data_IF_730408341605
#
_entry.id   IF_730408341605
#
_cell.length_a   1.000
_cell.length_b   1.000
_cell.length_c   1.000
_cell.angle_alpha   90.00
_cell.angle_beta   90.00
_cell.angle_gamma   90.00
#
_symmetry.space_group_name_H-M   'P 1'
#
loop_
_entity.id
_entity.type
_entity.pdbx_description
1 polymer ?
#
# COMPACT_ATOMS: atom_id res chain seq x y z
N UNK A 1 35.32 2.41 14.98
CA UNK A 1 34.78 4.02 15.25
C UNK A 1 35.52 4.77 14.09
N UNK A 2 34.42 4.94 12.73
CA UNK A 2 34.74 5.55 11.90
C UNK A 2 33.93 7.03 12.30
N UNK A 3 34.68 8.43 12.48
CA UNK A 3 34.22 9.51 12.68
C UNK A 3 33.39 10.14 10.96
N UNK A 4 32.75 10.23 11.08
CA UNK A 4 32.16 10.81 9.54
C UNK A 4 32.99 12.18 9.74
N UNK A 5 33.57 13.11 8.75
CA UNK A 5 34.20 14.72 9.03
C UNK A 5 33.53 15.82 8.56
N UNK A 6 33.51 16.62 9.59
CA UNK A 6 32.93 18.02 9.53
C UNK A 6 32.00 18.76 8.48
N UNK A 7 32.56 17.77 7.08
CA UNK A 7 31.98 18.75 6.22
C UNK A 7 29.80 18.20 5.64
N UNK A 8 30.21 16.67 6.33
CA UNK A 8 28.44 16.52 6.40
C UNK A 8 27.66 17.35 6.88
N UNK A 9 28.27 17.73 8.61
CA UNK A 9 27.10 18.61 9.43
C UNK A 9 26.67 20.09 8.55
N UNK A 10 27.77 20.62 8.32
CA UNK A 10 27.21 21.86 7.39
C UNK A 10 26.76 21.62 5.95
N UNK A 11 26.53 20.51 5.38
CA UNK A 11 25.58 20.35 4.37
C UNK A 11 23.75 20.29 4.98
N UNK A 12 23.71 19.96 6.41
CA UNK A 12 22.66 19.40 7.15
C UNK A 12 22.08 20.68 7.35
N UNK A 13 22.56 21.58 8.04
CA UNK A 13 22.42 23.32 8.72
C UNK A 13 22.05 24.59 7.58
N UNK A 14 22.29 24.09 6.20
CA UNK A 14 21.50 25.23 5.07
C UNK A 14 20.94 23.88 4.30
N UNK A 15 20.31 22.46 4.33
CA UNK A 15 19.07 22.37 3.93
C UNK A 15 18.31 22.48 4.18
N UNK A 16 17.32 22.94 3.17
CA UNK A 16 15.23 22.94 3.83
C UNK A 16 14.82 21.49 4.12
N UNK A 17 14.31 21.05 5.03
CA UNK A 17 13.75 19.87 5.31
C UNK A 17 11.97 20.00 4.85
N UNK A 18 11.73 19.49 4.27
CA UNK A 18 9.89 19.34 3.44
C UNK A 18 9.26 17.83 3.98
N UNK A 19 8.61 17.93 4.64
CA UNK A 19 7.82 17.00 5.01
C UNK A 19 6.80 16.69 4.08
N UNK A 20 6.61 15.16 3.38
CA UNK A 20 5.75 14.75 2.80
C UNK A 20 4.33 14.28 3.56
N UNK A 21 3.59 14.63 2.89
CA UNK A 21 2.23 14.18 3.55
C UNK A 21 2.13 12.28 3.38
N UNK A 22 1.32 12.08 3.94
CA UNK A 22 0.72 10.48 3.59
C UNK A 22 0.22 10.50 2.59
N UNK A 23 0.22 9.73 1.89
CA UNK A 23 -0.69 9.28 0.59
C UNK A 23 -1.96 8.70 1.10
N UNK A 24 -2.78 9.91 1.64
CA UNK A 24 -4.26 9.11 2.18
C UNK A 24 -5.02 8.90 1.29
N UNK A 25 -6.13 8.38 1.61
CA UNK A 25 -7.57 7.62 1.02
C UNK A 25 -7.96 8.41 0.46
N UNK A 26 -8.30 9.87 0.46
CA UNK A 26 -8.50 10.82 -0.64
C UNK A 26 -7.58 11.14 -1.63
N UNK A 27 -6.72 11.51 -1.26
CA UNK A 27 -5.40 11.69 -2.18
C UNK A 27 -5.55 10.59 -3.14
N UNK A 28 -5.07 9.73 -2.93
CA UNK A 28 -5.20 8.19 -3.37
C UNK A 28 -5.96 8.25 -4.78
N UNK A 29 -7.37 8.68 -4.40
CA UNK A 29 -8.53 8.19 -5.83
C UNK A 29 -7.84 9.54 -6.78
N UNK A 30 -7.69 10.83 -5.74
CA UNK A 30 -7.74 12.07 -6.74
C UNK A 30 -6.37 11.99 -7.73
N UNK A 31 -5.14 11.45 -6.90
CA UNK A 31 -3.94 11.37 -7.38
C UNK A 31 -4.44 10.15 -8.87
N UNK A 32 -5.17 9.37 -9.17
CA UNK A 32 -5.61 7.89 -9.76
C UNK A 32 -6.48 8.78 -10.82
N UNK A 33 -7.28 9.72 -10.69
CA UNK A 33 -7.99 10.51 -11.88
C UNK A 33 -7.57 11.25 -12.41
N UNK A 34 -6.28 12.61 -11.82
CA UNK A 34 -5.20 13.07 -12.38
C UNK A 34 -4.27 12.14 -13.34
N UNK A 35 -3.52 10.88 -13.18
CA UNK A 35 -2.96 9.99 -13.70
C UNK A 35 -3.60 9.74 -15.38
N UNK A 36 -4.86 9.26 -14.71
CA UNK A 36 -5.44 8.49 -15.95
C UNK A 36 -5.78 9.85 -16.64
N UNK A 37 -6.11 11.15 -16.62
CA UNK A 37 -6.08 12.44 -17.51
C UNK A 37 -4.76 12.49 -17.93
N UNK A 38 -3.53 11.92 -17.70
CA UNK A 38 -2.35 12.28 -18.30
C UNK A 38 -2.07 10.94 -19.45
N UNK A 39 -3.22 9.66 -19.27
CA UNK A 39 -2.95 8.83 -20.26
C UNK A 39 -3.70 8.89 -20.83
N UNK A 40 -5.01 9.07 -20.58
CA UNK A 40 -6.18 9.18 -22.04
C UNK A 40 -5.54 10.50 -23.49
N UNK A 41 -6.09 9.82 -24.50
CA UNK A 41 -5.56 11.02 -25.50
C UNK A 41 -6.99 12.09 -25.27
N UNK A 42 -6.71 13.14 -25.79
CA UNK A 42 -7.26 14.60 -25.84
C UNK A 42 -8.69 13.95 -26.46
N UNK A 43 -9.91 14.62 -25.58
CA UNK A 43 -11.13 14.55 -25.55
C UNK A 43 -11.62 13.06 -25.37
N UNK A 44 -10.53 12.19 -24.82
CA UNK A 44 -11.33 10.99 -24.30
C UNK A 44 -11.82 10.80 -23.08
N UNK A 45 -13.13 10.33 -22.69
CA UNK A 45 -13.37 10.22 -20.93
C UNK A 45 -13.18 8.76 -20.44
N UNK A 46 -12.79 9.50 -19.35
CA UNK A 46 -11.99 8.27 -18.56
C UNK A 46 -12.91 6.49 -18.15
N UNK A 47 -13.97 7.55 -18.24
CA UNK A 47 -14.56 6.52 -17.76
C UNK A 47 -15.44 5.34 -19.02
N UNK A 48 -14.89 5.77 -20.19
CA UNK A 48 -14.44 4.77 -21.21
C UNK A 48 -13.86 3.59 -21.14
N UNK A 49 -12.60 4.02 -20.19
CA UNK A 49 -11.67 3.45 -20.30
C UNK A 49 -11.57 2.56 -18.94
N UNK A 50 -11.79 3.27 -17.94
CA UNK A 50 -11.85 2.58 -16.47
C UNK A 50 -13.45 2.64 -16.09
N UNK A 51 -13.99 1.89 -15.44
CA UNK A 51 -15.29 2.13 -14.71
C UNK A 51 -15.04 2.96 -13.33
N UNK A 52 -16.07 3.89 -12.94
CA UNK A 52 -16.10 4.54 -11.79
C UNK A 52 -15.60 3.52 -10.37
N UNK A 53 -16.58 2.88 -10.22
CA UNK A 53 -16.42 1.64 -8.84
C UNK A 53 -14.71 0.62 -9.26
N UNK A 54 -14.26 0.74 -10.47
CA UNK A 54 -13.44 -0.04 -10.32
C UNK A 54 -11.74 0.79 -9.68
N UNK A 55 -12.31 2.13 -10.24
CA UNK A 55 -11.25 3.60 -10.07
C UNK A 55 -11.03 3.15 -8.40
N UNK A 56 -12.31 3.51 -7.41
CA UNK A 56 -12.65 3.49 -5.72
C UNK A 56 -12.04 1.66 -5.49
N UNK A 57 -12.38 1.18 -6.13
CA UNK A 57 -11.63 -0.40 -5.71
C UNK A 57 -10.15 -0.35 -5.41
N UNK A 58 -9.32 -0.18 -6.64
CA UNK A 58 -8.25 -0.05 -6.84
C UNK A 58 -7.22 1.01 -5.80
N UNK A 59 -7.80 2.36 -6.06
CA UNK A 59 -8.05 3.56 -4.98
C UNK A 59 -7.77 2.75 -3.19
N UNK A 60 -8.50 2.26 -3.14
CA UNK A 60 -8.55 1.87 -1.28
C UNK A 60 -7.36 0.76 -1.22
N UNK A 61 -7.02 -0.31 -1.97
CA UNK A 61 -5.88 -0.97 -1.71
C UNK A 61 -4.77 -0.52 -1.73
N UNK A 62 -4.08 -0.28 -2.87
CA UNK A 62 -3.00 0.16 -3.15
C UNK A 62 -2.38 1.57 -2.21
N UNK A 63 -1.15 1.56 -2.01
CA UNK A 63 -0.32 2.54 -1.07
C UNK A 63 0.22 3.49 -1.61
N UNK A 64 0.96 3.36 -2.77
CA UNK A 64 2.18 3.80 -3.59
C UNK A 64 1.97 4.29 -5.42
N UNK A 65 2.50 5.27 -5.53
CA UNK A 65 2.31 5.70 -6.92
C UNK A 65 2.95 4.58 -8.27
N UNK A 66 3.58 3.97 -7.18
CA UNK A 66 4.52 2.54 -8.12
C UNK A 66 3.65 1.43 -8.03
N UNK A 67 2.75 1.22 -7.61
CA UNK A 67 1.73 0.48 -7.39
C UNK A 67 1.08 0.57 -8.45
N UNK A 68 0.43 1.97 -8.73
CA UNK A 68 -0.74 2.33 -9.50
C UNK A 68 -0.17 1.85 -11.04
N UNK A 69 0.63 2.62 -10.92
CA UNK A 69 1.38 2.32 -12.58
C UNK A 69 1.11 0.86 -12.54
N UNK A 70 2.15 -0.41 -12.24
CA UNK A 70 1.86 -1.53 -11.95
C UNK A 70 0.84 -2.38 -12.35
N UNK A 71 -0.13 -1.79 -11.71
CA UNK A 71 -1.43 -2.62 -11.63
C UNK A 71 -2.49 -2.36 -12.51
N UNK A 72 -2.26 -1.04 -12.79
CA UNK A 72 -2.96 -0.32 -13.88
C UNK A 72 -2.57 -1.19 -15.40
N UNK A 73 -1.24 -0.90 -15.27
CA UNK A 73 -0.54 -1.17 -16.82
C UNK A 73 -1.10 -2.76 -17.02
N UNK A 74 -0.98 -3.64 -15.79
CA UNK A 74 -1.12 -5.01 -15.89
C UNK A 74 -3.25 -5.45 -16.32
N UNK A 75 -3.72 -4.25 -15.29
CA UNK A 75 -4.98 -4.83 -15.88
C UNK A 75 -5.45 -4.13 -17.25
N UNK A 76 -5.22 -2.81 -17.52
CA UNK A 76 -5.18 -2.84 -18.96
C UNK A 76 -5.20 -3.77 -20.03
N UNK A 77 -3.54 -3.99 -19.89
CA UNK A 77 -2.84 -5.04 -20.80
C UNK A 77 -4.06 -6.48 -21.17
N UNK A 78 -4.43 -6.69 -19.37
CA UNK A 78 -5.19 -8.33 -19.60
C UNK A 78 -6.45 -7.61 -20.16
N UNK A 79 -7.51 -6.44 -19.86
CA UNK A 79 -8.32 -6.25 -20.38
C UNK A 79 -8.39 -6.22 -21.70
N UNK A 80 -7.43 -5.33 -22.55
CA UNK A 80 -6.66 -5.44 -23.87
C UNK A 80 -7.05 -6.88 -24.68
N UNK A 81 -6.40 -8.13 -24.31
CA UNK A 81 -6.02 -9.07 -24.29
C UNK A 81 -7.70 -9.92 -24.54
N UNK A 82 -8.70 -9.36 -23.87
CA UNK A 82 -9.80 -10.22 -23.93
C UNK A 82 -10.94 -9.30 -24.78
N UNK A 83 -10.42 -8.27 -25.27
CA UNK A 83 -11.33 -7.19 -25.43
C UNK A 83 -12.63 -6.49 -24.63
N UNK A 84 -12.13 -6.53 -23.38
CA UNK A 84 -12.65 -5.71 -22.19
C UNK A 84 -12.30 -4.22 -22.07
N UNK A 85 -13.54 -3.65 -22.18
CA UNK A 85 -13.47 -1.87 -22.39
C UNK A 85 -15.20 -1.48 -21.83
N UNK A 86 -15.10 -0.85 -20.95
CA UNK A 86 -14.47 -0.18 -20.41
C UNK A 86 -13.44 -1.28 -18.94
N UNK A 87 -12.69 -1.20 -18.31
CA UNK A 87 -12.23 -2.44 -17.30
C UNK A 87 -12.84 -1.97 -16.20
N UNK A 88 -13.72 -3.28 -15.54
CA UNK A 88 -13.74 -3.47 -14.40
C UNK A 88 -13.40 -3.77 -13.04
N UNK A 89 -14.29 -3.37 -12.12
CA UNK A 89 -13.66 -3.89 -10.81
C UNK A 89 -13.39 -5.69 -10.73
N UNK A 90 -13.90 -6.42 -11.22
CA UNK A 90 -13.80 -8.10 -11.59
C UNK A 90 -12.03 -7.78 -12.60
N UNK A 91 -11.78 -7.16 -13.28
CA UNK A 91 -10.37 -7.27 -13.84
C UNK A 91 -9.58 -6.77 -12.89
N UNK A 92 -9.87 -5.63 -12.13
CA UNK A 92 -8.80 -5.15 -11.22
C UNK A 92 -8.56 -6.06 -10.32
N UNK A 93 -9.75 -6.82 -9.51
CA UNK A 93 -9.53 -8.21 -8.56
C UNK A 93 -8.41 -9.03 -9.74
N UNK A 94 -8.80 -9.66 -10.59
CA UNK A 94 -8.09 -10.82 -10.56
C UNK A 94 -6.34 -10.51 -11.28
N UNK A 95 -6.23 -9.05 -11.38
CA UNK A 95 -4.62 -8.93 -11.41
C UNK A 95 -4.05 -8.33 -10.10
N UNK A 96 -4.97 -8.18 -8.92
CA UNK A 96 -3.86 -7.54 -7.82
C UNK A 96 -3.70 -9.22 -7.40
N UNK A 97 -2.21 -8.85 -6.88
CA UNK A 97 -1.50 -10.28 -6.10
C UNK A 97 -3.02 -10.19 -4.79
N UNK A 98 -2.72 -11.43 -4.06
CA UNK A 98 -3.57 -11.94 -2.98
C UNK A 98 -3.21 -11.30 -1.82
N UNK A 99 -1.83 -11.55 -1.81
CA UNK A 99 -1.15 -10.84 -0.89
C UNK A 99 -0.62 -9.60 -0.66
N UNK A 100 -0.99 -8.51 -1.61
CA UNK A 100 -0.54 -7.24 -1.69
C UNK A 100 -0.77 -6.46 -0.16
N UNK A 101 -1.74 -6.85 0.83
CA UNK A 101 -1.77 -6.79 1.98
C UNK A 101 -0.96 -7.77 2.91
N UNK A 102 -0.46 -8.39 2.75
CA UNK A 102 -0.02 -9.50 3.87
C UNK A 102 0.69 -9.05 4.73
N UNK A 103 0.27 -8.81 5.69
CA UNK A 103 1.33 -8.45 7.29
C UNK A 103 2.20 -8.92 7.61
N UNK A 104 2.20 -10.57 7.05
CA UNK A 104 3.16 -11.79 7.98
C UNK A 104 4.34 -11.61 6.90
N UNK A 105 4.58 -11.32 5.21
CA UNK A 105 5.68 -11.67 4.56
C UNK A 105 6.34 -10.61 4.61
N UNK A 106 5.77 -9.41 5.25
CA UNK A 106 6.41 -8.25 5.52
C UNK A 106 7.08 -7.66 6.85
N UNK A 107 6.42 -8.19 8.05
CA UNK A 107 6.98 -8.02 9.78
C UNK A 107 8.27 -9.64 9.42
N UNK A 108 7.70 -10.58 8.58
CA UNK A 108 9.25 -11.47 8.42
C UNK A 108 10.25 -10.95 8.20
N UNK A 109 10.27 -10.10 7.03
CA UNK A 109 11.41 -9.69 6.41
C UNK A 109 11.88 -8.65 7.35
N UNK A 110 11.10 -8.42 8.37
CA UNK A 110 12.10 -7.08 9.53
C UNK A 110 12.51 -7.57 10.52
N UNK A 111 12.11 -9.48 10.81
CA UNK A 111 12.25 -10.10 11.71
C UNK A 111 11.15 -10.21 12.82
N UNK A 112 9.94 -9.89 12.22
CA UNK A 112 9.15 -10.29 13.27
C UNK A 112 8.20 -11.28 12.78
N UNK A 113 8.54 -12.64 13.18
CA UNK A 113 7.75 -13.89 13.08
C UNK A 113 7.00 -13.81 13.86
N UNK A 114 5.48 -14.71 13.32
CA UNK A 114 4.85 -14.94 14.53
C UNK A 114 4.58 -15.08 15.98
N UNK A 115 6.43 -15.99 15.82
CA UNK A 115 6.62 -16.41 17.35
C UNK A 115 7.21 -14.99 17.94
N UNK A 116 8.15 -14.56 17.33
CA UNK A 116 8.75 -13.30 18.13
C UNK A 116 7.31 -12.38 18.17
N UNK A 117 6.34 -11.55 17.48
CA UNK A 117 5.47 -11.73 17.61
C UNK A 117 4.71 -11.75 19.19
N UNK A 118 4.37 -13.06 19.27
CA UNK A 118 3.86 -13.42 20.02
C UNK A 118 4.61 -12.91 21.47
N UNK A 119 5.88 -13.17 21.51
CA UNK A 119 6.65 -12.65 22.70
C UNK A 119 6.86 -11.69 23.15
N UNK A 120 7.28 -10.33 22.07
CA UNK A 120 7.03 -8.98 22.04
C UNK A 120 5.63 -8.82 22.72
N UNK A 121 4.66 -9.13 22.31
CA UNK A 121 3.17 -8.51 22.58
C UNK A 121 2.49 -9.28 23.69
N UNK A 122 3.21 -10.30 24.43
CA UNK A 122 2.93 -11.08 25.21
C UNK A 122 1.21 -11.75 25.09
N UNK A 123 1.25 -11.69 23.47
CA UNK A 123 -0.30 -12.75 23.18
C UNK A 123 0.09 -13.76 22.65
N UNK A 124 -0.74 -14.98 22.64
CA UNK A 124 -0.58 -16.20 21.88
C UNK A 124 -0.58 -16.08 20.91
N UNK A 125 0.53 -17.85 20.32
CA UNK A 125 0.80 -17.34 19.15
C UNK A 125 -0.20 -17.46 17.90
N UNK A 126 -1.50 -18.23 18.92
CA UNK A 126 -2.50 -18.64 17.55
C UNK A 126 -3.38 -17.37 17.48
N UNK A 127 -3.27 -16.23 18.71
CA UNK A 127 -3.63 -15.07 18.41
C UNK A 127 -2.89 -13.81 17.25
N UNK A 128 -1.35 -14.14 16.97
CA UNK A 128 -0.87 -13.64 15.83
C UNK A 128 -1.19 -14.22 14.93
N UNK A 129 -1.02 -15.49 14.67
CA UNK A 129 -1.57 -15.64 13.57
C UNK A 129 -2.73 -15.33 12.76
N UNK A 130 -3.67 -15.00 13.92
CA UNK A 130 -4.96 -14.52 13.16
C UNK A 130 -5.01 -13.31 13.33
N UNK A 131 -4.36 -12.57 13.82
CA UNK A 131 -4.05 -11.41 13.55
C UNK A 131 -3.52 -10.97 12.26
N UNK A 132 -2.45 -11.87 11.65
CA UNK A 132 -1.54 -12.04 10.70
C UNK A 132 -2.39 -12.23 9.05
N UNK A 133 -3.02 -13.04 9.14
CA UNK A 133 -4.67 -13.05 8.50
C UNK A 133 -5.74 -12.27 8.05
N UNK A 134 -5.81 -11.60 9.11
CA UNK A 134 -6.83 -10.52 9.04
C UNK A 134 -8.19 -11.38 10.04
N UNK A 135 -7.89 -12.44 10.30
CA UNK A 135 -9.26 -13.19 10.69
C UNK A 135 -9.81 -12.68 12.46
N UNK A 136 -9.16 -12.01 12.83
CA UNK A 136 -9.08 -11.22 14.55
C UNK A 136 -10.08 -10.08 14.54
N UNK A 137 -11.11 -10.53 15.76
CA UNK A 137 -11.56 -9.39 16.42
C UNK A 137 -11.59 -7.99 15.98
N UNK A 138 -12.31 -6.85 15.47
CA UNK A 138 -11.96 -5.91 15.16
C UNK A 138 -11.28 -4.97 16.21
N UNK A 139 -11.50 -4.80 17.43
CA UNK A 139 -11.61 -4.76 18.80
C UNK A 139 -9.85 -4.91 18.95
N UNK A 140 -9.66 -6.39 19.12
CA UNK A 140 -8.52 -6.67 19.74
C UNK A 140 -7.99 -6.23 18.66
N UNK A 141 -7.93 -6.39 16.96
CA UNK A 141 -7.03 -6.09 16.11
C UNK A 141 -6.57 -4.53 16.43
N UNK A 142 -7.19 -3.92 16.96
CA UNK A 142 -7.00 -2.22 17.03
C UNK A 142 -5.99 -2.59 18.57
N UNK A 143 -6.27 -3.20 19.53
CA UNK A 143 -5.63 -2.99 20.57
C UNK A 143 -4.17 -3.61 20.34
N UNK A 144 -4.25 -4.93 19.76
CA UNK A 144 -2.72 -5.57 19.11
C UNK A 144 -1.83 -4.58 17.96
N UNK A 145 -2.49 -3.48 16.87
CA UNK A 145 -1.67 -2.84 16.12
C UNK A 145 -1.61 -1.82 16.99
N UNK A 146 -2.39 -1.14 18.36
CA UNK A 146 -1.37 0.09 19.00
C UNK A 146 -0.02 -0.28 19.71
N UNK A 147 -0.27 -1.65 20.27
CA UNK A 147 0.80 -2.35 21.23
C UNK A 147 1.93 -2.47 20.37
N UNK A 148 1.48 -2.65 19.10
CA UNK A 148 3.12 -3.00 17.78
C UNK A 148 3.28 -1.64 17.43
N UNK A 149 2.54 -0.18 17.53
CA UNK A 149 3.47 0.88 17.35
C UNK A 149 3.69 1.20 18.47
N UNK A 150 3.37 1.15 19.63
CA UNK A 150 4.12 1.22 20.91
C UNK A 150 5.68 0.57 20.97
N UNK A 151 5.97 -0.96 20.84
CA UNK A 151 7.02 -1.49 20.52
C UNK A 151 7.75 -1.04 18.79
N UNK A 152 7.45 -0.23 18.17
CA UNK A 152 8.13 0.08 17.41
C UNK A 152 8.06 -0.76 15.82
N UNK A 153 7.16 -1.77 16.07
CA UNK A 153 7.28 -2.16 14.89
C UNK A 153 6.61 -2.02 13.54
N UNK A 154 6.90 -2.00 11.92
CA UNK A 154 6.75 -1.41 11.32
C UNK A 154 5.37 -1.67 10.70
N UNK A 155 4.46 -0.92 10.23
CA UNK A 155 2.98 -1.16 9.87
C UNK A 155 2.89 -1.85 8.62
#
# INVERSE_FOLDING_TARGET
>A
MIYGGPTMEEIGLRGAVFDLEVFGRTEKLTYLKWLLTQCVASKTDIESAITDDAMIFISERLRTPLQFEQYLTRAFEEGFEIGQRPVGAGMIQSVLAPDLEDLEPRLTRHGYNAKVLAELLNAKPREIKALLRGQLASGRTQELQHEMLAAGIPR
#
